data_IF_848047823803
#
_entry.id   IF_848047823803
#
_cell.length_a   1.000
_cell.length_b   1.000
_cell.length_c   1.000
_cell.angle_alpha   90.00
_cell.angle_beta   90.00
_cell.angle_gamma   90.00
#
_symmetry.space_group_name_H-M   'P 1'
#
loop_
_entity.id
_entity.type
_entity.pdbx_description
1 polymer ?
#
# COMPACT_ATOMS: atom_id res chain seq x y z
N UNK A 1 -72.55 50.69 41.52
CA UNK A 1 -73.70 50.38 42.22
C UNK A 1 -74.05 49.41 42.00
N UNK A 2 -73.97 48.62 43.00
CA UNK A 2 -74.23 47.20 43.00
C UNK A 2 -75.05 46.80 44.74
N UNK A 3 -76.66 46.75 44.54
CA UNK A 3 -77.52 46.38 45.40
C UNK A 3 -76.40 45.32 46.48
N UNK A 4 -76.19 45.53 47.28
CA UNK A 4 -76.08 44.28 48.57
C UNK A 4 -76.99 43.54 48.96
N UNK A 5 -77.12 42.08 48.48
CA UNK A 5 -77.84 41.37 48.58
C UNK A 5 -77.55 41.34 50.27
N UNK A 6 -78.84 41.67 51.31
CA UNK A 6 -79.16 41.57 52.67
C UNK A 6 -78.95 40.36 53.14
N UNK A 7 -77.60 39.70 53.63
CA UNK A 7 -77.06 38.67 54.24
C UNK A 7 -78.05 37.96 55.22
N UNK A 8 -79.28 38.37 55.44
CA UNK A 8 -80.07 37.58 56.96
C UNK A 8 -80.33 36.60 56.30
N UNK A 9 -80.14 35.48 57.44
CA UNK A 9 -80.68 34.02 57.39
C UNK A 9 -82.63 34.23 57.21
N UNK A 10 -83.10 33.79 56.08
CA UNK A 10 -84.06 33.56 55.83
C UNK A 10 -85.15 32.62 57.08
N UNK A 11 -85.89 33.01 57.92
CA UNK A 11 -86.36 32.77 59.50
C UNK A 11 -87.15 31.38 58.08
N UNK A 12 -87.08 29.98 58.30
CA UNK A 12 -88.07 29.18 58.02
C UNK A 12 -89.47 29.06 58.49
N UNK A 13 -90.58 28.33 58.30
CA UNK A 13 -91.59 28.53 58.74
C UNK A 13 -91.79 27.36 60.07
N UNK A 14 -90.43 26.57 60.52
CA UNK A 14 -90.45 26.08 61.39
C UNK A 14 -89.46 26.93 62.26
N UNK A 15 -89.31 28.39 62.47
CA UNK A 15 -88.52 28.85 63.25
C UNK A 15 -86.81 28.86 63.09
N UNK A 16 -86.59 28.11 62.07
CA UNK A 16 -84.98 27.84 62.08
C UNK A 16 -84.82 29.04 60.79
N UNK A 17 -83.22 29.68 60.95
CA UNK A 17 -82.41 30.42 60.54
C UNK A 17 -82.02 29.60 59.36
N UNK A 18 -82.08 29.71 58.04
CA UNK A 18 -81.58 29.17 56.76
C UNK A 18 -80.21 30.47 56.22
N UNK A 19 -79.08 29.03 56.29
CA UNK A 19 -78.28 30.38 55.71
C UNK A 19 -78.61 31.04 54.14
N UNK A 20 -78.21 32.51 53.88
CA UNK A 20 -78.32 33.02 52.42
C UNK A 20 -78.13 32.40 51.20
N UNK A 21 -78.27 31.89 50.22
CA UNK A 21 -78.30 30.65 49.31
C UNK A 21 -76.85 31.75 49.11
N UNK A 22 -76.59 32.51 48.43
CA UNK A 22 -75.35 33.08 48.29
C UNK A 22 -73.81 33.01 49.47
N UNK A 23 -73.90 32.92 50.49
CA UNK A 23 -73.40 32.43 52.10
C UNK A 23 -72.67 31.42 51.18
N UNK A 24 -73.93 30.20 51.71
CA UNK A 24 -73.57 28.68 51.45
C UNK A 24 -72.99 28.30 50.22
N UNK A 25 -73.07 28.77 48.98
CA UNK A 25 -72.41 28.73 47.48
C UNK A 25 -71.30 29.21 47.33
N UNK A 26 -70.81 30.56 48.47
CA UNK A 26 -69.86 31.09 47.98
C UNK A 26 -68.46 30.14 49.25
N UNK A 27 -69.33 29.51 49.90
CA UNK A 27 -68.48 28.47 51.41
C UNK A 27 -68.07 27.13 51.06
N UNK A 28 -68.77 26.69 49.81
CA UNK A 28 -68.86 25.68 48.85
C UNK A 28 -67.59 25.67 47.62
N UNK A 29 -67.50 27.21 47.12
CA UNK A 29 -65.93 27.11 46.37
C UNK A 29 -65.30 27.23 46.74
N UNK A 30 -65.08 28.12 48.06
CA UNK A 30 -63.61 28.41 49.05
C UNK A 30 -63.55 26.98 49.34
N UNK A 31 -64.15 25.82 49.78
CA UNK A 31 -63.89 24.67 50.62
C UNK A 31 -63.50 23.68 49.56
N UNK A 32 -64.09 23.73 47.96
CA UNK A 32 -63.29 23.20 47.01
C UNK A 32 -61.71 23.34 46.69
N UNK A 33 -61.52 25.12 46.83
CA UNK A 33 -60.42 25.62 46.47
C UNK A 33 -59.05 25.15 47.41
N UNK A 34 -59.42 24.73 48.51
CA UNK A 34 -59.10 24.48 49.78
C UNK A 34 -58.69 22.94 49.18
N UNK A 35 -59.80 21.92 49.56
CA UNK A 35 -59.19 20.69 48.39
C UNK A 35 -58.03 20.64 47.87
N UNK A 36 -58.45 21.93 46.77
CA UNK A 36 -58.06 21.44 45.20
C UNK A 36 -56.53 21.71 45.49
N UNK A 37 -56.28 22.92 46.47
CA UNK A 37 -55.02 23.70 46.97
C UNK A 37 -54.62 22.26 47.90
N UNK A 38 -54.83 21.59 48.76
CA UNK A 38 -54.17 20.71 49.51
C UNK A 38 -53.85 19.82 48.65
N UNK A 39 -54.66 19.21 47.44
CA UNK A 39 -53.98 17.96 46.71
C UNK A 39 -52.86 18.32 45.54
N UNK A 40 -52.93 19.84 45.65
CA UNK A 40 -51.61 20.29 44.83
C UNK A 40 -50.46 20.18 45.31
N UNK A 41 -50.56 20.65 46.46
CA UNK A 41 -49.47 20.73 47.35
C UNK A 41 -48.72 19.51 47.70
N UNK A 42 -50.06 18.28 47.98
CA UNK A 42 -49.35 16.85 48.17
C UNK A 42 -48.31 15.95 46.97
N UNK A 43 -49.04 16.60 45.36
CA UNK A 43 -48.72 16.12 44.21
C UNK A 43 -47.23 16.66 44.22
N UNK A 44 -47.51 18.28 44.44
CA UNK A 44 -45.91 19.15 44.44
C UNK A 44 -44.70 18.20 45.37
N UNK A 45 -45.41 18.02 46.61
CA UNK A 45 -44.34 17.10 47.58
C UNK A 45 -44.05 15.38 47.24
N UNK A 46 -44.53 15.20 46.26
CA UNK A 46 -44.39 13.74 46.09
C UNK A 46 -43.47 13.73 44.57
N UNK A 47 -44.32 14.76 43.89
CA UNK A 47 -43.25 15.10 42.80
C UNK A 47 -41.38 15.71 43.03
N UNK A 48 -41.80 16.21 44.03
CA UNK A 48 -39.97 16.58 44.82
C UNK A 48 -39.33 15.24 45.13
N UNK A 49 -40.00 14.24 46.52
CA UNK A 49 -39.31 13.45 46.71
C UNK A 49 -38.83 12.36 45.40
N UNK A 50 -39.71 12.00 44.54
CA UNK A 50 -39.36 11.39 43.37
C UNK A 50 -38.29 11.54 42.53
N UNK A 51 -38.10 12.87 42.46
CA UNK A 51 -36.85 13.46 41.62
C UNK A 51 -35.80 13.52 42.64
N UNK A 52 -35.78 13.51 43.67
CA UNK A 52 -34.59 13.67 45.03
C UNK A 52 -34.23 11.87 44.69
N UNK A 53 -35.40 10.98 44.54
CA UNK A 53 -34.64 9.45 44.82
C UNK A 53 -33.82 9.23 43.54
N UNK A 54 -34.42 9.86 42.15
CA UNK A 54 -34.09 9.67 41.17
C UNK A 54 -32.93 10.19 41.03
N UNK A 55 -32.59 11.53 42.03
CA UNK A 55 -31.03 12.15 41.27
C UNK A 55 -30.34 11.57 42.70
N UNK A 56 -30.26 10.67 43.60
CA UNK A 56 -30.11 9.86 44.18
C UNK A 56 -28.99 8.70 43.71
N UNK A 57 -30.05 8.18 43.05
CA UNK A 57 -29.67 6.63 42.26
C UNK A 57 -28.36 7.42 41.44
N UNK A 58 -29.04 8.32 40.41
CA UNK A 58 -27.86 8.53 38.94
C UNK A 58 -27.13 9.26 39.79
N UNK A 59 -26.47 10.01 40.75
CA UNK A 59 -25.16 9.74 41.58
C UNK A 59 -24.52 8.75 42.17
N UNK A 60 -25.43 7.52 42.50
CA UNK A 60 -24.68 6.27 43.23
C UNK A 60 -24.68 5.69 41.79
N UNK A 61 -25.05 5.59 40.37
CA UNK A 61 -24.74 5.01 39.77
C UNK A 61 -23.69 5.84 38.92
N UNK A 62 -23.57 7.34 38.98
CA UNK A 62 -22.63 7.61 37.99
C UNK A 62 -21.21 7.44 39.07
N UNK A 63 -21.26 7.15 40.38
CA UNK A 63 -19.95 6.81 41.34
C UNK A 63 -19.65 5.38 41.17
N UNK A 64 -20.69 4.34 40.81
CA UNK A 64 -19.79 3.21 40.59
C UNK A 64 -19.33 3.11 39.46
N UNK A 65 -19.78 3.69 38.36
CA UNK A 65 -19.04 3.89 36.73
C UNK A 65 -17.76 4.76 36.67
N UNK A 66 -17.61 5.18 37.35
CA UNK A 66 -16.55 6.60 37.33
C UNK A 66 -15.40 5.56 37.10
N UNK A 67 -15.03 4.63 38.11
CA UNK A 67 -13.66 3.99 38.46
C UNK A 67 -13.08 3.25 37.61
N UNK A 68 -14.40 1.89 37.18
CA UNK A 68 -14.23 1.34 35.90
C UNK A 68 -13.79 2.19 34.45
N UNK A 69 -14.71 3.04 33.86
CA UNK A 69 -14.61 3.79 32.76
C UNK A 69 -13.22 4.54 32.94
N UNK A 70 -13.10 5.01 33.95
CA UNK A 70 -11.76 5.79 34.04
C UNK A 70 -10.14 4.74 34.00
N UNK A 71 -10.51 3.70 34.36
CA UNK A 71 -9.29 2.39 34.54
C UNK A 71 -9.14 1.97 32.71
N UNK A 72 -11.03 2.00 32.06
CA UNK A 72 -10.58 1.69 31.05
C UNK A 72 -10.08 1.99 30.05
N UNK A 73 -10.23 3.61 30.13
CA UNK A 73 -9.86 4.69 29.25
C UNK A 73 -8.26 4.92 29.56
N UNK A 74 -8.10 4.49 29.82
CA UNK A 74 -6.40 4.83 30.58
C UNK A 74 -5.48 3.78 30.38
N UNK A 75 -6.13 2.59 30.94
CA UNK A 75 -5.28 1.60 29.50
C UNK A 75 -5.65 1.03 28.46
N UNK A 76 -6.73 2.06 28.02
CA UNK A 76 -6.42 2.27 26.32
C UNK A 76 -5.39 3.49 26.04
N UNK A 77 -5.41 4.21 26.38
CA UNK A 77 -4.39 5.32 26.21
C UNK A 77 -3.04 4.90 26.44
N UNK A 78 -2.81 3.95 27.30
CA UNK A 78 -1.10 3.40 27.16
C UNK A 78 -1.02 2.32 26.13
N UNK A 79 -2.11 1.56 25.69
CA UNK A 79 -1.72 0.72 24.11
C UNK A 79 -1.91 1.74 23.56
N UNK A 80 -2.12 2.77 23.38
CA UNK A 80 -1.83 3.85 21.88
C UNK A 80 -0.55 4.22 22.23
N UNK A 81 -0.19 4.67 23.01
CA UNK A 81 1.48 5.19 23.49
C UNK A 81 2.06 3.87 23.07
N UNK A 82 1.83 2.72 23.06
CA UNK A 82 2.92 1.84 22.96
C UNK A 82 2.80 1.12 21.99
N UNK A 83 1.69 1.45 21.30
CA UNK A 83 1.92 1.14 19.59
C UNK A 83 2.61 1.90 19.23
N UNK A 84 2.24 3.53 19.02
CA UNK A 84 2.77 4.65 18.86
C UNK A 84 4.27 4.41 18.88
N UNK A 85 5.10 4.14 20.41
CA UNK A 85 6.01 4.12 19.99
C UNK A 85 6.85 3.21 19.13
N UNK A 86 5.53 1.57 18.86
CA UNK A 86 6.68 0.15 18.43
C UNK A 86 6.54 1.10 16.80
N UNK A 87 5.41 1.68 16.78
CA UNK A 87 5.27 1.98 14.64
C UNK A 87 6.54 2.78 14.59
N UNK A 88 6.63 4.16 15.42
CA UNK A 88 8.38 4.55 15.11
C UNK A 88 9.58 4.26 15.21
N UNK A 89 9.35 3.31 15.81
CA UNK A 89 10.58 2.45 15.59
C UNK A 89 10.77 0.94 14.42
N UNK A 90 9.66 1.04 14.14
CA UNK A 90 9.25 0.34 12.94
C UNK A 90 9.48 0.98 11.81
N UNK A 91 9.22 2.31 11.47
CA UNK A 91 9.31 2.87 10.36
C UNK A 91 11.12 3.78 10.49
N UNK A 92 11.83 3.95 11.44
CA UNK A 92 12.79 3.86 11.23
C UNK A 92 13.69 3.03 11.00
N UNK A 93 13.59 1.54 11.10
CA UNK A 93 13.76 0.20 10.41
C UNK A 93 13.71 0.31 8.90
N UNK A 94 12.52 0.76 8.69
CA UNK A 94 12.02 0.71 6.98
C UNK A 94 12.66 1.57 6.34
N UNK A 95 13.05 3.14 6.91
CA UNK A 95 13.80 4.05 6.11
C UNK A 95 15.38 3.29 6.04
N UNK A 96 16.06 2.71 6.81
CA UNK A 96 17.57 2.23 6.95
C UNK A 96 17.47 1.55 5.87
N UNK A 97 16.60 0.29 6.10
CA UNK A 97 16.54 -1.14 4.89
C UNK A 97 16.05 -0.21 3.38
N UNK A 98 15.31 1.00 3.16
CA UNK A 98 15.31 1.56 1.92
C UNK A 98 16.77 1.88 1.27
N UNK A 99 17.20 2.93 2.75
CA UNK A 99 18.65 3.44 2.19
C UNK A 99 19.62 2.22 1.35
N UNK A 100 19.66 1.16 1.95
CA UNK A 100 20.37 0.10 1.67
C UNK A 100 20.22 -0.63 0.41
N UNK A 101 19.05 -0.53 0.02
CA UNK A 101 17.97 -1.13 -1.17
C UNK A 101 18.65 0.14 -2.44
N UNK A 102 18.28 1.05 -2.14
CA UNK A 102 18.30 2.17 -2.97
C UNK A 102 20.05 2.03 -3.06
N UNK A 103 20.84 2.13 -2.58
CA UNK A 103 22.51 2.18 -2.70
C UNK A 103 22.48 0.84 -3.39
N UNK A 104 22.22 -0.43 -2.81
CA UNK A 104 22.20 -1.51 -3.72
C UNK A 104 21.72 -1.64 -5.04
N UNK A 105 20.65 -1.01 -5.53
CA UNK A 105 19.96 -0.96 -6.88
C UNK A 105 21.30 -0.21 -7.49
N UNK A 106 21.37 1.09 -6.94
CA UNK A 106 22.52 1.66 -7.43
C UNK A 106 23.41 1.13 -8.09
N UNK A 107 23.88 0.30 -7.32
CA UNK A 107 25.76 -0.15 -7.73
C UNK A 107 24.87 -1.43 -8.57
N UNK A 108 24.06 -1.97 -8.67
CA UNK A 108 23.67 -2.87 -9.65
C UNK A 108 23.41 -2.66 -11.03
N UNK A 109 22.58 -1.03 -11.01
CA UNK A 109 22.65 -0.21 -12.67
C UNK A 109 24.14 -0.19 -12.83
N UNK A 110 24.74 0.23 -11.79
CA UNK A 110 26.28 1.23 -12.90
C UNK A 110 27.07 -0.37 -13.01
N UNK A 111 27.49 -1.35 -12.48
CA UNK A 111 27.42 -3.05 -12.98
C UNK A 111 26.93 -3.11 -14.20
N UNK A 112 25.32 -3.08 -14.31
CA UNK A 112 24.80 -3.51 -15.67
C UNK A 112 24.82 -2.05 -16.96
N UNK A 113 25.30 -0.83 -16.96
CA UNK A 113 25.85 0.11 -17.73
C UNK A 113 27.22 -0.60 -17.84
N UNK A 114 28.01 -0.80 -16.85
CA UNK A 114 29.47 -0.86 -17.19
C UNK A 114 29.27 -2.08 -17.97
N UNK A 115 28.67 -3.61 -17.82
CA UNK A 115 28.33 -4.64 -18.79
C UNK A 115 28.31 -3.95 -20.03
N UNK A 116 27.18 -3.40 -20.25
CA UNK A 116 26.91 -2.78 -21.63
C UNK A 116 27.79 -2.25 -22.80
N UNK A 117 28.73 -1.32 -21.87
CA UNK A 117 29.78 -0.46 -22.25
C UNK A 117 30.66 -1.74 -22.74
N UNK A 118 31.03 -2.77 -21.77
CA UNK A 118 32.17 -3.57 -22.49
C UNK A 118 31.74 -4.38 -23.43
N UNK A 119 30.69 -4.80 -23.43
CA UNK A 119 29.79 -5.62 -25.11
C UNK A 119 29.82 -5.19 -25.71
N UNK A 120 29.90 -3.49 -25.70
CA UNK A 120 29.40 -2.84 -27.36
C UNK A 120 31.23 -2.28 -27.45
N UNK A 121 32.28 -2.07 -26.43
CA UNK A 121 33.47 -2.20 -26.70
C UNK A 121 34.33 -3.33 -27.15
N UNK A 122 33.73 -4.31 -26.81
CA UNK A 122 33.82 -5.94 -27.45
C UNK A 122 33.79 -6.05 -28.90
N UNK A 123 32.48 -5.73 -29.15
CA UNK A 123 31.47 -5.88 -30.56
C UNK A 123 32.57 -5.02 -31.30
N UNK A 124 32.94 -3.34 -31.31
CA UNK A 124 33.69 -3.07 -32.10
C UNK A 124 35.13 -3.74 -32.31
N UNK A 125 35.79 -3.69 -31.22
CA UNK A 125 37.19 -4.73 -31.79
C UNK A 125 36.77 -6.14 -32.23
N UNK A 126 35.76 -6.38 -32.06
CA UNK A 126 36.08 -7.93 -33.57
C UNK A 126 35.10 -7.12 -34.45
N UNK A 127 34.60 -6.30 -34.77
CA UNK A 127 34.00 -5.60 -36.13
C UNK A 127 35.70 -5.17 -36.73
N UNK A 128 36.45 -4.17 -35.83
CA UNK A 128 37.88 -3.74 -36.47
C UNK A 128 38.55 -4.87 -36.64
N UNK A 129 38.97 -5.51 -35.85
CA UNK A 129 39.79 -7.04 -36.35
C UNK A 129 39.19 -7.67 -37.75
N UNK A 130 38.10 -7.89 -37.80
CA UNK A 130 37.35 -8.61 -39.22
C UNK A 130 37.75 -7.43 -40.09
N UNK A 131 37.13 -6.50 -40.02
CA UNK A 131 37.49 -5.29 -41.43
C UNK A 131 39.34 -5.38 -41.40
N UNK A 132 40.19 -5.31 -40.66
CA UNK A 132 41.93 -5.33 -40.59
C UNK A 132 41.81 -6.63 -41.21
N UNK A 133 41.46 -7.13 -41.06
CA UNK A 133 41.75 -9.14 -41.83
C UNK A 133 41.58 -9.19 -42.75
N UNK A 134 40.18 -8.60 -43.21
CA UNK A 134 39.88 -8.43 -44.63
C UNK A 134 40.49 -7.82 -45.34
N UNK A 135 41.17 -6.52 -45.06
CA UNK A 135 41.50 -5.45 -45.92
C UNK A 135 43.24 -6.05 -46.42
N UNK A 136 43.70 -6.59 -45.21
CA UNK A 136 44.90 -7.50 -45.86
C UNK A 136 44.81 -8.69 -46.60
N UNK A 137 43.77 -9.30 -46.67
CA UNK A 137 43.16 -10.27 -47.53
C UNK A 137 42.91 -9.82 -48.71
N UNK A 138 42.26 -8.93 -49.27
CA UNK A 138 41.71 -8.19 -50.27
C UNK A 138 43.20 -7.27 -50.67
N UNK A 139 44.08 -6.48 -49.64
CA UNK A 139 44.97 -6.57 -50.56
C UNK A 139 46.21 -7.79 -50.91
N UNK A 140 46.73 -9.03 -50.11
CA UNK A 140 47.34 -9.82 -50.56
C UNK A 140 46.49 -10.56 -51.89
N UNK A 141 45.79 -10.47 -52.09
CA UNK A 141 44.25 -11.26 -53.31
C UNK A 141 45.04 -10.16 -54.93
N UNK A 142 44.61 -8.41 -53.97
CA UNK A 142 45.15 -7.52 -55.34
C UNK A 142 47.03 -8.25 -56.03
N UNK A 143 47.75 -8.23 -54.78
CA UNK A 143 48.93 -8.74 -55.20
C UNK A 143 49.28 -9.94 -56.01
N UNK A 144 48.60 -11.15 -55.28
CA UNK A 144 48.63 -12.47 -56.03
C UNK A 144 48.08 -11.97 -57.57
N UNK A 145 46.95 -11.66 -57.73
CA UNK A 145 46.21 -11.18 -59.14
C UNK A 145 47.54 -10.56 -60.08
N UNK A 146 47.72 -9.36 -59.47
CA UNK A 146 49.21 -9.00 -60.43
C UNK A 146 50.12 -9.71 -60.58
N UNK A 147 50.78 -10.65 -59.78
CA UNK A 147 51.91 -11.56 -59.89
C UNK A 147 51.24 -12.17 -61.42
N UNK A 148 50.47 -12.90 -61.36
CA UNK A 148 49.50 -13.65 -62.45
C UNK A 148 48.21 -13.43 -63.06
N UNK A 149 49.00 -12.41 -64.19
CA UNK A 149 47.94 -11.74 -65.30
C UNK A 149 46.76 -13.26 -66.04
N UNK A 150 47.29 -14.23 -66.29
CA UNK A 150 46.98 -14.88 -66.91
C UNK A 150 46.10 -16.15 -66.43
N UNK A 151 45.88 -16.18 -65.38
CA UNK A 151 44.94 -16.79 -63.99
C UNK A 151 43.72 -15.81 -63.48
N UNK A 152 43.56 -14.41 -63.78
CA UNK A 152 42.41 -14.13 -63.01
C UNK A 152 40.92 -14.54 -63.55
N UNK A 153 41.19 -15.06 -64.81
CA UNK A 153 39.75 -15.55 -64.73
C UNK A 153 39.12 -16.95 -63.86
N UNK A 154 40.32 -17.54 -63.28
CA UNK A 154 40.23 -18.89 -62.39
C UNK A 154 39.67 -18.78 -61.21
N UNK A 155 39.83 -17.41 -60.24
CA UNK A 155 39.55 -17.22 -58.95
C UNK A 155 38.72 -16.27 -58.58
N UNK A 156 37.54 -16.09 -59.28
CA UNK A 156 36.54 -15.26 -59.54
C UNK A 156 35.22 -15.74 -58.60
N UNK A 157 35.50 -16.95 -58.72
CA UNK A 157 34.25 -18.45 -58.47
C UNK A 157 34.58 -18.74 -56.80
N UNK A 158 35.78 -18.63 -56.25
CA UNK A 158 35.95 -19.45 -55.02
C UNK A 158 35.17 -18.54 -53.75
N UNK A 159 35.02 -17.61 -53.60
CA UNK A 159 35.46 -17.02 -52.10
C UNK A 159 34.11 -16.10 -51.43
N UNK A 160 32.32 -17.35 -51.68
CA UNK A 160 31.85 -16.50 -50.96
C UNK A 160 31.60 -17.34 -49.63
N UNK A 161 32.03 -16.08 -48.67
CA UNK A 161 32.28 -16.62 -47.32
C UNK A 161 30.98 -16.26 -46.15
N UNK A 162 30.05 -16.20 -46.22
CA UNK A 162 28.99 -15.44 -45.83
C UNK A 162 29.27 -16.05 -44.26
N UNK A 163 29.46 -15.08 -43.39
CA UNK A 163 29.24 -15.08 -41.90
C UNK A 163 27.98 -14.81 -40.97
N UNK A 164 27.51 -15.54 -40.62
CA UNK A 164 25.86 -15.47 -40.36
C UNK A 164 26.30 -15.36 -38.20
N UNK A 165 26.61 -14.61 -38.01
CA UNK A 165 26.61 -14.26 -36.53
C UNK A 165 25.17 -14.37 -35.85
N UNK A 166 24.47 -15.27 -35.26
CA UNK A 166 23.62 -15.02 -34.38
C UNK A 166 23.81 -14.43 -33.45
N UNK A 167 23.09 -14.47 -32.57
CA UNK A 167 23.46 -14.15 -31.48
C UNK A 167 22.15 -14.20 -30.55
N UNK A 168 21.80 -15.70 -29.77
CA UNK A 168 20.99 -15.41 -29.32
C UNK A 168 21.14 -15.83 -27.05
N UNK A 169 20.99 -14.72 -26.67
CA UNK A 169 21.00 -14.68 -25.51
C UNK A 169 19.78 -15.21 -24.09
N UNK A 170 20.17 -16.26 -24.25
CA UNK A 170 19.11 -17.27 -23.62
C UNK A 170 19.28 -16.51 -22.35
N UNK A 171 18.03 -16.91 -21.08
CA UNK A 171 18.13 -15.85 -20.03
C UNK A 171 18.60 -16.94 -18.90
N UNK A 172 20.18 -17.20 -19.54
CA UNK A 172 20.96 -18.27 -18.21
C UNK A 172 22.40 -17.40 -18.27
N UNK A 173 23.31 -16.80 -17.06
CA UNK A 173 24.62 -15.69 -17.58
C UNK A 173 25.68 -16.64 -18.55
N UNK A 174 25.80 -17.68 -18.52
CA UNK A 174 27.30 -18.79 -18.76
C UNK A 174 27.47 -19.29 -19.98
N UNK A 175 26.72 -19.23 -20.70
CA UNK A 175 27.19 -19.72 -22.26
C UNK A 175 27.39 -18.98 -23.75
N UNK A 176 28.38 -18.74 -24.35
CA UNK A 176 27.99 -18.22 -25.29
C UNK A 176 28.47 -19.61 -26.32
N UNK A 177 27.68 -19.54 -27.58
CA UNK A 177 27.74 -20.72 -28.53
C UNK A 177 27.99 -19.84 -30.04
N UNK A 178 29.02 -20.19 -30.31
CA UNK A 178 29.55 -19.97 -31.97
C UNK A 178 29.29 -20.90 -32.72
N UNK A 179 28.79 -20.80 -33.83
CA UNK A 179 28.25 -22.35 -35.08
C UNK A 179 29.02 -21.43 -36.47
N UNK A 180 30.17 -22.13 -36.46
CA UNK A 180 30.81 -21.92 -38.18
C UNK A 180 29.93 -22.88 -38.83
N UNK A 181 29.90 -22.65 -39.76
CA UNK A 181 29.72 -23.38 -41.19
C UNK A 181 30.62 -23.01 -42.48
N UNK A 182 31.14 -24.01 -43.22
CA UNK A 182 32.04 -24.11 -44.15
C UNK A 182 31.07 -24.83 -45.04
N UNK A 183 30.95 -24.04 -46.12
CA UNK A 183 30.42 -24.84 -47.81
C UNK A 183 31.40 -25.19 -48.32
N UNK A 184 31.72 -26.42 -48.51
CA UNK A 184 32.47 -26.89 -49.55
C UNK A 184 31.40 -28.43 -50.39
N UNK A 185 31.21 -28.17 -51.65
CA UNK A 185 31.09 -28.82 -52.42
C UNK A 185 30.59 -30.21 -51.89
N UNK A 186 29.46 -31.46 -51.42
CA UNK A 186 29.49 -32.70 -51.28
C UNK A 186 29.56 -33.10 -49.26
N UNK A 187 29.87 -31.83 -48.59
CA UNK A 187 29.80 -32.19 -47.09
C UNK A 187 29.39 -31.29 -46.27
N UNK A 188 28.33 -30.98 -45.18
CA UNK A 188 28.62 -30.08 -44.16
C UNK A 188 29.18 -30.03 -43.49
N UNK A 189 30.23 -29.53 -42.99
CA UNK A 189 30.90 -29.52 -41.90
C UNK A 189 30.22 -28.67 -40.90
N UNK A 190 29.40 -28.92 -39.91
CA UNK A 190 28.97 -28.23 -38.86
C UNK A 190 29.85 -28.19 -37.79
N UNK A 191 30.71 -26.92 -37.57
CA UNK A 191 31.74 -27.49 -36.12
C UNK A 191 30.48 -26.14 -35.06
N UNK A 192 30.35 -27.00 -33.95
CA UNK A 192 29.57 -25.85 -33.23
C UNK A 192 31.22 -25.74 -32.05
N UNK A 193 31.49 -24.61 -31.65
CA UNK A 193 32.30 -23.98 -30.50
C UNK A 193 31.32 -23.95 -29.50
N UNK A 194 31.42 -24.37 -28.21
CA UNK A 194 30.47 -24.00 -27.17
C UNK A 194 31.90 -23.80 -26.06
N UNK A 195 31.30 -22.49 -25.59
CA UNK A 195 32.70 -21.81 -24.74
C UNK A 195 31.69 -21.28 -23.52
N UNK A 196 31.90 -22.28 -22.60
CA UNK A 196 31.69 -22.02 -21.16
C UNK A 196 31.92 -21.56 -20.12
N UNK A 197 31.60 -20.11 -20.23
CA UNK A 197 32.53 -19.41 -18.60
C UNK A 197 31.57 -20.28 -17.55
N UNK A 198 32.74 -20.61 -16.39
CA UNK A 198 32.35 -20.80 -14.87
C UNK A 198 32.55 -19.87 -14.08
N UNK A 199 31.80 -19.10 -13.18
CA UNK A 199 32.13 -18.08 -12.28
C UNK A 199 32.92 -18.35 -11.03
N UNK A 200 33.31 -19.35 -11.06
CA UNK A 200 34.07 -19.96 -9.75
C UNK A 200 35.76 -20.36 -10.36
N UNK A 201 35.83 -20.40 -11.58
CA UNK A 201 36.60 -20.96 -11.97
C UNK A 201 37.49 -19.80 -13.43
N UNK A 202 38.84 -19.70 -13.00
CA UNK A 202 39.63 -18.58 -13.86
C UNK A 202 40.12 -19.31 -14.99
N UNK A 203 39.24 -20.28 -15.52
CA UNK A 203 39.52 -21.44 -16.45
C UNK A 203 38.63 -21.45 -17.72
N UNK A 204 38.85 -21.52 -18.79
CA UNK A 204 37.93 -21.39 -19.75
C UNK A 204 37.87 -23.11 -20.38
N UNK A 205 36.84 -23.61 -20.60
CA UNK A 205 36.44 -25.07 -21.48
C UNK A 205 36.02 -24.28 -22.97
N UNK A 206 36.72 -25.12 -23.84
CA UNK A 206 36.83 -24.93 -25.08
C UNK A 206 36.54 -26.33 -25.78
N UNK A 207 35.07 -26.60 -25.79
CA UNK A 207 34.38 -27.78 -26.23
C UNK A 207 34.09 -28.11 -27.95
N UNK A 208 35.18 -28.30 -28.92
CA UNK A 208 34.93 -28.33 -30.14
C UNK A 208 34.03 -29.65 -30.47
N UNK A 209 32.60 -29.62 -30.74
CA UNK A 209 32.27 -30.84 -30.91
C UNK A 209 31.92 -30.78 -32.53
N UNK A 210 32.75 -31.74 -33.64
CA UNK A 210 32.17 -31.84 -34.82
C UNK A 210 31.28 -32.88 -35.27
N UNK A 211 30.14 -32.03 -35.72
CA UNK A 211 29.40 -33.54 -36.02
C UNK A 211 29.52 -33.73 -37.58
N UNK A 212 29.89 -35.27 -37.84
CA UNK A 212 30.16 -35.44 -39.20
C UNK A 212 28.89 -36.07 -39.59
#
# INVERSE_FOLDING_TARGET
MATNPTLEPEIGPDGLAREAPVIAYTEKIIEEERVQLKKYIEENYSKIRDVERELANLIMEMKLTAGPKKAALEHMRKKIEMSTERIRIAKQKEEQARKIWEAALKALNDDEALKQKLCEDLKNLVQESSNSQFARLEELKRRLEALNPSRASALSSHVSFLFILSYYTTSSPCSIQYLYGVLGEDNFFRTVIKISMSPDKNWFSVIVCSAF
#
